data_IF_568617735227
#
_entry.id   IF_568617735227
#
_cell.length_a   1.000
_cell.length_b   1.000
_cell.length_c   1.000
_cell.angle_alpha   90.00
_cell.angle_beta   90.00
_cell.angle_gamma   90.00
#
_symmetry.space_group_name_H-M   'P 1'
#
loop_
_entity.id
_entity.type
_entity.pdbx_description
1 polymer ?
#
# COMPACT_ATOMS: atom_id res chain seq x y z
N UNK A 1 2.62 -6.36 16.11
CA UNK A 1 2.32 -5.41 16.81
C UNK A 1 1.53 -5.41 17.53
N UNK A 2 1.51 -5.09 18.90
CA UNK A 2 -0.02 -5.13 19.44
C UNK A 2 0.18 -3.64 20.37
N UNK A 3 -1.63 -3.62 19.53
CA UNK A 3 -2.18 -2.33 20.24
C UNK A 3 -3.41 -2.76 21.62
N UNK A 4 -2.63 -1.55 22.60
CA UNK A 4 -4.31 -1.86 23.59
C UNK A 4 -4.40 -0.71 23.95
N UNK A 5 -5.79 -0.33 24.63
CA UNK A 5 -6.19 0.78 25.02
C UNK A 5 -6.28 0.52 26.27
N UNK A 6 -5.43 1.77 26.49
CA UNK A 6 -5.25 1.69 28.33
C UNK A 6 -6.13 2.71 29.12
N UNK A 7 -7.48 2.74 28.18
CA UNK A 7 -8.56 3.97 28.85
C UNK A 7 -9.29 3.45 29.06
N UNK A 8 -10.25 3.93 30.13
CA UNK A 8 -11.42 3.34 30.95
C UNK A 8 -12.91 3.47 29.85
N UNK A 9 -12.66 4.47 28.66
CA UNK A 9 -13.45 4.46 27.52
C UNK A 9 -13.31 3.87 26.75
N UNK A 10 -14.08 3.65 25.72
CA UNK A 10 -13.77 3.18 24.06
C UNK A 10 -13.09 3.89 23.35
N UNK A 11 -11.82 3.85 22.34
CA UNK A 11 -11.04 4.47 21.68
C UNK A 11 -10.99 4.40 20.12
N UNK A 12 -11.08 4.85 19.45
CA UNK A 12 -10.93 4.70 18.09
C UNK A 12 -9.86 4.95 17.70
N UNK A 13 -9.14 3.94 16.53
CA UNK A 13 -7.61 4.67 15.70
C UNK A 13 -7.51 3.97 14.20
N UNK A 14 -6.68 5.03 13.78
CA UNK A 14 -6.32 4.60 12.61
C UNK A 14 -4.80 3.62 12.62
N UNK A 15 -4.33 2.87 11.71
CA UNK A 15 -2.79 2.62 11.82
C UNK A 15 -2.19 2.70 10.16
N UNK A 16 -0.95 2.58 9.94
CA UNK A 16 -0.34 2.41 8.83
C UNK A 16 0.47 2.33 8.91
N UNK A 17 1.15 1.14 8.57
CA UNK A 17 2.46 0.53 8.29
C UNK A 17 3.43 0.82 7.26
N UNK A 18 4.21 1.96 7.48
CA UNK A 18 4.74 2.81 6.35
C UNK A 18 6.22 2.30 6.23
N UNK A 19 6.13 1.15 5.51
CA UNK A 19 6.99 0.31 4.53
C UNK A 19 8.23 1.17 3.86
N UNK A 20 8.77 1.75 3.81
CA UNK A 20 9.38 2.48 2.36
C UNK A 20 10.54 1.71 2.18
N UNK A 21 10.65 1.73 0.30
CA UNK A 21 11.84 0.88 -0.22
C UNK A 21 12.78 2.49 -0.84
N UNK A 22 13.79 1.53 -1.38
CA UNK A 22 14.20 2.22 -2.30
C UNK A 22 13.59 1.84 -3.65
N UNK A 23 13.20 2.91 -4.74
CA UNK A 23 12.26 2.39 -6.21
C UNK A 23 13.43 1.80 -7.45
N UNK A 24 13.21 1.08 -8.12
CA UNK A 24 14.37 0.05 -8.51
C UNK A 24 13.15 0.07 -9.71
N UNK A 25 13.79 0.95 -10.89
CA UNK A 25 13.56 0.86 -12.39
C UNK A 25 13.05 -0.09 -13.18
N UNK A 26 12.33 -0.05 -13.95
CA UNK A 26 12.17 -1.06 -14.63
C UNK A 26 11.47 -2.45 -13.40
N UNK A 27 11.09 -2.23 -11.99
CA UNK A 27 10.68 -2.85 -11.29
C UNK A 27 9.59 -3.55 -11.79
N UNK A 28 8.76 -4.35 -11.87
CA UNK A 28 7.26 -5.01 -11.48
C UNK A 28 6.51 -5.27 -10.01
N UNK A 29 5.76 -4.61 -10.22
CA UNK A 29 4.70 -4.55 -9.20
C UNK A 29 3.59 -5.62 -9.04
N UNK A 30 3.89 -6.54 -8.19
CA UNK A 30 2.87 -7.78 -8.01
C UNK A 30 2.03 -7.90 -7.30
N UNK A 31 0.50 -7.74 -7.26
CA UNK A 31 -0.42 -7.64 -5.94
C UNK A 31 -1.42 -8.17 -6.42
N UNK A 32 -1.94 -8.78 -5.56
CA UNK A 32 -3.68 -9.54 -5.65
C UNK A 32 -4.66 -8.42 -5.29
N UNK A 33 -4.59 -7.51 -6.24
CA UNK A 33 -5.46 -6.19 -6.15
C UNK A 33 -6.27 -6.28 -7.49
N UNK A 34 -7.46 -6.26 -7.57
CA UNK A 34 -8.29 -6.14 -9.10
C UNK A 34 -8.31 -4.50 -9.74
N UNK A 35 -7.64 -4.68 -10.50
CA UNK A 35 -7.30 -3.14 -10.99
C UNK A 35 -8.41 -2.51 -11.56
N UNK A 36 -9.40 -2.26 -10.74
CA UNK A 36 -10.64 -1.53 -11.11
C UNK A 36 -11.50 -1.03 -9.49
N UNK A 37 -12.11 0.26 -9.45
CA UNK A 37 -12.94 0.41 -8.36
C UNK A 37 -14.20 -0.72 -8.39
N UNK A 38 -13.76 -0.74 -6.47
CA UNK A 38 -13.77 0.20 -5.32
C UNK A 38 -11.87 -0.15 -5.17
N UNK A 39 -11.61 -1.28 -5.72
CA UNK A 39 -10.31 -1.89 -5.59
C UNK A 39 -8.87 -1.48 -5.40
N UNK A 40 -9.20 -0.22 -6.35
CA UNK A 40 -7.99 -0.31 -6.76
C UNK A 40 -8.30 1.72 -6.86
N UNK A 41 -8.18 2.62 -6.07
CA UNK A 41 -8.52 3.98 -6.12
C UNK A 41 -7.44 4.57 -6.08
N UNK A 42 -7.24 5.52 -7.16
CA UNK A 42 -5.94 6.49 -7.10
C UNK A 42 -6.37 7.88 -6.64
N UNK A 43 -5.58 8.17 -6.14
CA UNK A 43 -5.92 9.48 -5.15
C UNK A 43 -4.81 10.64 -5.34
N UNK A 44 -5.42 11.53 -6.29
CA UNK A 44 -4.16 12.07 -7.10
C UNK A 44 -4.19 13.74 -5.83
N UNK A 45 -2.39 13.67 -5.79
CA UNK A 45 -2.09 15.31 -4.50
C UNK A 45 -2.99 16.50 -5.04
N UNK A 46 -3.34 17.69 -4.58
CA UNK A 46 -4.23 18.22 -4.88
C UNK A 46 -3.17 19.24 -5.33
N UNK A 47 -1.55 19.14 -4.75
CA UNK A 47 -0.88 20.21 -5.50
C UNK A 47 0.30 19.46 -6.52
N UNK A 48 -0.59 18.56 -6.89
CA UNK A 48 0.22 17.21 -8.19
C UNK A 48 1.10 18.68 -9.18
N UNK A 49 2.16 18.33 -9.77
CA UNK A 49 2.40 19.25 -11.26
C UNK A 49 1.58 18.45 -12.00
N UNK A 50 1.48 19.31 -13.39
CA UNK A 50 0.77 18.74 -14.84
C UNK A 50 1.16 17.24 -15.22
N UNK A 51 2.42 16.97 -15.07
CA UNK A 51 3.22 15.66 -15.53
C UNK A 51 2.38 14.84 -14.68
N UNK A 52 2.50 14.82 -13.60
CA UNK A 52 2.28 13.94 -12.52
C UNK A 52 0.83 13.65 -12.65
N UNK A 53 -0.21 14.77 -12.87
CA UNK A 53 -1.55 14.52 -13.29
C UNK A 53 -1.90 13.48 -14.11
N UNK A 54 -0.93 14.34 -15.25
CA UNK A 54 -1.36 13.44 -16.53
C UNK A 54 -1.07 11.53 -16.06
N UNK A 55 -0.08 11.89 -15.53
CA UNK A 55 0.57 10.29 -15.07
C UNK A 55 -0.97 9.40 -14.14
N UNK A 56 -1.38 9.95 -13.02
CA UNK A 56 -2.16 9.69 -12.05
C UNK A 56 -3.43 9.47 -12.91
N UNK A 57 -4.15 10.28 -14.07
CA UNK A 57 -5.04 10.04 -14.79
C UNK A 57 -5.21 9.10 -15.54
N UNK A 58 -4.21 8.72 -16.31
CA UNK A 58 -3.48 7.35 -16.99
C UNK A 58 -3.80 6.33 -16.05
N UNK A 59 -3.54 6.09 -15.36
CA UNK A 59 -3.23 5.23 -14.30
C UNK A 59 -5.09 4.96 -13.72
N UNK A 60 -5.87 6.09 -13.33
CA UNK A 60 -7.06 6.09 -13.21
C UNK A 60 -8.16 5.36 -14.11
N UNK A 61 -7.26 6.00 -15.48
CA UNK A 61 -8.17 5.01 -16.57
C UNK A 61 -7.61 3.51 -17.06
N UNK A 62 -6.68 3.03 -16.32
CA UNK A 62 -5.94 1.97 -16.79
C UNK A 62 -5.10 1.32 -15.60
N UNK A 63 -5.65 1.05 -14.28
CA UNK A 63 -4.85 0.70 -13.20
C UNK A 63 -3.60 -0.11 -13.25
N UNK A 64 -3.50 -1.24 -14.39
CA UNK A 64 -2.16 -2.18 -14.91
C UNK A 64 -1.23 -1.40 -15.64
N UNK A 65 -1.27 -0.17 -15.65
CA UNK A 65 -0.18 1.09 -15.88
C UNK A 65 0.42 1.35 -15.02
N UNK A 66 -0.22 0.78 -13.63
CA UNK A 66 0.84 1.09 -12.09
C UNK A 66 1.43 0.10 -11.71
N UNK A 67 1.47 -0.98 -12.74
CA UNK A 67 2.31 -2.61 -12.10
C UNK A 67 3.34 -2.45 -12.13
N UNK A 68 4.18 -1.17 -12.58
CA UNK A 68 5.69 -0.95 -12.97
C UNK A 68 6.21 0.01 -12.32
N UNK A 69 7.60 -0.01 -11.67
CA UNK A 69 8.34 1.72 -11.71
C UNK A 69 8.83 1.88 -12.67
N UNK A 70 8.65 3.02 -13.28
CA UNK A 70 9.14 4.16 -14.32
C UNK A 70 9.81 5.46 -13.91
N UNK A 71 11.33 5.49 -13.54
CA UNK A 71 11.88 6.10 -12.87
C UNK A 71 12.27 7.86 -13.89
N UNK A 72 12.15 7.06 -15.19
CA UNK A 72 11.72 8.32 -16.36
C UNK A 72 9.98 9.06 -15.86
N UNK A 73 9.37 8.59 -14.51
CA UNK A 73 8.16 9.42 -14.97
C UNK A 73 8.45 10.71 -13.51
N UNK A 74 8.26 11.51 -13.95
CA UNK A 74 8.45 12.61 -12.59
C UNK A 74 6.57 12.39 -11.91
N UNK A 75 6.87 12.13 -10.26
CA UNK A 75 5.88 11.98 -9.68
C UNK A 75 5.89 13.01 -8.31
N UNK A 76 5.97 14.46 -8.92
CA UNK A 76 5.77 15.66 -7.82
C UNK A 76 4.01 16.01 -7.45
N UNK A 77 4.24 16.12 -5.90
CA UNK A 77 4.68 15.23 -4.90
C UNK A 77 5.30 14.23 -4.83
N UNK A 78 4.35 13.28 -5.50
CA UNK A 78 3.79 11.80 -5.23
C UNK A 78 2.64 11.31 -6.16
N UNK A 79 2.78 9.65 -6.48
CA UNK A 79 1.72 9.40 -6.67
C UNK A 79 1.05 8.48 -5.51
N UNK A 80 0.12 8.21 -5.21
CA UNK A 80 -1.08 7.98 -4.26
C UNK A 80 -2.19 6.82 -4.86
N UNK A 81 -2.38 5.45 -4.20
CA UNK A 81 -3.56 4.83 -4.05
C UNK A 81 -4.01 4.21 -2.99
N UNK A 82 -5.08 3.98 -3.03
CA UNK A 82 -5.52 3.03 -1.60
C UNK A 82 -6.02 1.78 -2.72
N UNK A 83 -5.33 0.86 -1.95
CA UNK A 83 -5.71 -0.47 -2.32
C UNK A 83 -6.65 -1.47 -1.61
N UNK A 84 -7.57 -2.29 -2.08
CA UNK A 84 -7.83 -3.19 -1.47
C UNK A 84 -7.52 -4.60 -1.87
N UNK A 85 -6.81 -5.83 -1.46
CA UNK A 85 -6.25 -6.73 -1.92
C UNK A 85 -7.50 -7.79 -1.77
N UNK A 86 -7.68 -8.59 -2.62
CA UNK A 86 -8.37 -10.05 -2.39
C UNK A 86 -7.46 -11.00 -1.43
N UNK A 87 -7.87 -11.52 -0.57
CA UNK A 87 -6.80 -12.43 0.53
C UNK A 87 -7.07 -14.13 0.17
N UNK A 88 -5.27 -14.53 0.38
CA UNK A 88 -5.56 -16.17 0.10
C UNK A 88 -6.46 -16.54 0.84
N UNK A 89 -6.55 -17.84 0.87
CA UNK A 89 -7.32 -18.58 2.09
C UNK A 89 -7.04 -18.58 3.60
N UNK A 90 -6.24 -18.36 4.03
CA UNK A 90 -5.99 -17.94 5.46
C UNK A 90 -5.99 -16.22 5.58
N UNK A 91 -6.76 -15.27 4.32
CA UNK A 91 -7.13 -13.83 5.19
C UNK A 91 -5.67 -12.82 4.67
N UNK A 92 -4.71 -13.52 3.82
CA UNK A 92 -3.47 -12.62 4.07
C UNK A 92 -3.57 -12.78 2.46
N UNK A 93 -2.79 -10.92 2.04
CA UNK A 93 -2.29 -10.46 0.86
C UNK A 93 -0.62 -10.82 1.01
N UNK A 94 0.33 -10.77 0.04
CA UNK A 94 1.13 -10.17 -0.73
C UNK A 94 1.61 -9.80 -1.84
N UNK A 95 2.45 -8.86 -1.38
CA UNK A 95 2.57 -7.39 -2.27
C UNK A 95 4.25 -7.89 -2.75
N UNK A 96 4.84 -7.67 -3.87
CA UNK A 96 6.02 -8.15 -4.15
C UNK A 96 6.29 -6.65 -5.16
N UNK A 97 7.56 -6.18 -4.95
CA UNK A 97 8.31 -5.76 -6.04
C UNK A 97 9.48 -6.20 -6.68
N UNK A 98 8.88 -6.53 -7.68
CA UNK A 98 10.12 -7.89 -8.20
C UNK A 98 10.92 -6.93 -9.80
N UNK A 99 12.85 -6.83 -8.78
CA UNK A 99 13.78 -5.82 -9.76
C UNK A 99 13.74 -7.04 -11.30
N UNK A 100 14.55 -6.25 -11.60
CA UNK A 100 15.08 -6.89 -13.42
C UNK A 100 15.89 -7.95 -13.05
N UNK A 101 16.87 -7.72 -11.65
CA UNK A 101 17.75 -9.20 -11.42
C UNK A 101 16.90 -10.43 -10.86
N UNK A 102 15.74 -9.97 -10.79
CA UNK A 102 14.79 -11.02 -10.58
C UNK A 102 14.61 -11.42 -8.53
N UNK A 103 15.15 -10.44 -8.30
CA UNK A 103 15.24 -10.33 -6.83
C UNK A 103 13.94 -9.43 -5.98
N UNK A 104 13.42 -9.70 -5.15
CA UNK A 104 12.15 -9.01 -4.67
C UNK A 104 12.11 -8.20 -3.59
N UNK A 105 11.76 -7.35 -3.42
CA UNK A 105 11.05 -6.92 -1.88
C UNK A 105 10.14 -7.41 -1.73
N UNK A 106 9.50 -8.14 -0.37
CA UNK A 106 7.98 -8.71 -0.50
C UNK A 106 7.38 -8.03 0.91
N UNK A 107 6.42 -7.63 1.07
CA UNK A 107 5.05 -6.84 1.86
C UNK A 107 4.09 -8.14 2.37
N UNK A 108 4.15 -8.93 2.82
CA UNK A 108 2.78 -10.01 3.15
C UNK A 108 2.13 -9.60 4.56
N UNK A 109 0.52 -9.22 4.61
CA UNK A 109 0.22 -9.08 5.94
C UNK A 109 -1.39 -9.66 5.90
N UNK A 110 -2.17 -9.86 7.09
CA UNK A 110 -3.63 -10.45 7.34
C UNK A 110 -4.44 -9.24 7.41
N UNK A 111 -5.31 -9.19 6.39
CA UNK A 111 -5.92 -8.73 6.11
C UNK A 111 -7.12 -8.26 6.12
N UNK A 112 -7.59 -9.28 7.60
CA UNK A 112 -9.13 -9.19 8.44
C UNK A 112 -7.92 -8.06 9.58
N UNK A 113 -7.08 -7.82 9.70
CA UNK A 113 -6.79 -6.63 10.76
C UNK A 113 -6.02 -5.30 10.00
N UNK A 114 -5.63 -5.68 8.94
CA UNK A 114 -5.60 -4.82 7.99
C UNK A 114 -6.04 -4.63 6.68
N UNK A 115 -7.38 -4.20 6.45
CA UNK A 115 -8.04 -4.17 5.21
C UNK A 115 -7.18 -3.76 4.00
N UNK A 116 -6.35 -2.63 4.02
CA UNK A 116 -6.48 -1.95 2.70
C UNK A 116 -4.68 -2.25 2.76
N UNK A 117 -4.23 -1.43 1.48
CA UNK A 117 -2.92 -1.21 1.44
C UNK A 117 -2.86 0.46 0.66
N UNK A 118 -2.16 1.24 1.10
CA UNK A 118 -1.59 2.06 0.82
C UNK A 118 -0.62 2.16 -0.26
N UNK A 119 -0.77 2.72 -1.54
CA UNK A 119 0.75 3.03 -2.41
C UNK A 119 0.81 4.04 -2.39
N UNK A 120 2.22 4.73 -1.85
CA UNK A 120 3.02 6.03 -2.16
C UNK A 120 4.22 5.78 -2.94
N UNK A 121 4.54 6.47 -4.23
CA UNK A 121 5.67 6.66 -5.19
C UNK A 121 5.78 7.98 -5.05
N UNK A 122 7.03 8.36 -4.94
CA UNK A 122 7.72 9.90 -5.11
C UNK A 122 8.82 9.72 -5.53
N UNK A 123 8.72 10.48 -6.83
CA UNK A 123 10.02 10.30 -7.61
C UNK A 123 10.02 11.65 -7.65
N UNK A 124 10.67 12.67 -7.20
CA UNK A 124 10.48 14.21 -7.39
C UNK A 124 12.35 15.08 -7.77
N UNK A 125 12.81 13.93 -8.01
CA UNK A 125 14.74 14.28 -8.18
C UNK A 125 15.37 14.94 -6.65
N UNK A 126 14.76 14.70 -6.15
CA UNK A 126 14.95 15.43 -4.35
C UNK A 126 14.97 14.01 -3.49
N UNK A 127 14.04 13.64 -3.81
CA UNK A 127 13.54 12.44 -3.43
C UNK A 127 13.14 11.14 -4.33
N UNK A 128 13.48 10.01 -3.83
CA UNK A 128 12.95 8.82 -4.40
C UNK A 128 12.44 7.81 -3.33
N UNK A 129 11.01 7.06 -3.10
CA UNK A 129 10.50 6.47 -2.26
C UNK A 129 9.59 5.38 -3.00
N UNK A 130 9.43 4.19 -2.49
CA UNK A 130 8.82 3.30 -3.06
C UNK A 130 7.79 2.78 -1.91
N UNK A 131 7.18 3.22 -1.40
CA UNK A 131 6.03 2.85 -0.58
C UNK A 131 4.84 1.40 -1.45
N UNK A 132 5.10 0.66 -2.18
CA UNK A 132 4.71 -0.06 -3.05
C UNK A 132 3.49 -0.87 -2.49
N UNK A 133 3.48 -1.06 -1.26
CA UNK A 133 2.82 -1.60 -0.24
C UNK A 133 2.76 -1.48 0.89
N UNK A 134 1.75 -0.39 1.95
CA UNK A 134 1.60 0.26 2.91
C UNK A 134 0.54 -0.46 3.79
N UNK A 135 0.48 -1.48 4.43
CA UNK A 135 -0.74 -2.20 5.01
C UNK A 135 -1.31 -1.16 6.15
N UNK A 136 -2.75 -1.08 6.05
CA UNK A 136 -3.05 0.14 7.01
C UNK A 136 -4.86 -0.61 7.21
N UNK A 137 -4.94 -0.20 7.97
CA UNK A 137 -6.48 0.10 8.68
C UNK A 137 -7.51 1.39 8.03
N UNK A 138 -6.90 2.00 7.40
CA UNK A 138 -7.82 3.47 7.09
C UNK A 138 -7.21 3.38 5.66
N UNK A 139 -7.90 4.32 4.99
CA UNK A 139 -7.31 5.95 3.88
C UNK A 139 -6.17 6.69 4.46
N UNK A 140 -5.65 7.13 3.72
CA UNK A 140 -4.02 8.56 4.50
C UNK A 140 -5.04 9.92 4.65
N UNK A 141 -6.34 10.53 4.24
CA UNK A 141 -7.16 11.40 4.33
C UNK A 141 -7.26 11.96 5.89
N UNK A 142 -6.79 11.33 6.83
CA UNK A 142 -6.47 11.84 7.66
C UNK A 142 -7.53 11.05 8.92
N UNK A 143 -7.94 11.56 10.04
CA UNK A 143 -8.73 10.85 11.02
C UNK A 143 -10.69 11.23 10.90
N UNK A 144 -11.04 12.27 10.55
CA UNK A 144 -12.19 13.08 10.16
C UNK A 144 -13.00 12.19 9.09
N UNK A 145 -12.33 12.23 8.10
CA UNK A 145 -12.45 11.40 7.03
C UNK A 145 -12.66 9.99 7.27
N UNK A 146 -11.58 9.55 7.45
CA UNK A 146 -11.46 8.02 8.04
C UNK A 146 -12.92 7.48 8.61
N UNK A 147 -13.01 8.51 9.96
CA UNK A 147 -14.46 8.54 10.96
C UNK A 147 -15.76 8.69 10.14
N UNK A 148 -15.98 9.53 8.92
CA UNK A 148 -16.88 9.83 8.16
C UNK A 148 -16.80 8.45 6.93
N UNK A 149 -15.92 8.01 6.69
CA UNK A 149 -15.82 7.14 5.84
C UNK A 149 -16.18 5.18 6.77
N UNK A 150 -16.66 5.63 8.26
CA UNK A 150 -16.34 4.34 8.80
C UNK A 150 -15.04 3.11 8.87
N UNK A 151 -13.85 3.48 8.74
CA UNK A 151 -12.89 3.38 8.74
C UNK A 151 -11.90 2.92 9.79
N UNK A 152 -12.45 3.56 11.35
CA UNK A 152 -11.99 3.11 12.27
C UNK A 152 -11.81 2.37 12.92
N UNK A 153 -10.57 2.16 13.56
CA UNK A 153 -11.13 0.06 14.41
C UNK A 153 -11.67 0.89 16.13
N UNK A 154 -12.12 0.21 16.28
CA UNK A 154 -12.94 0.54 17.53
C UNK A 154 -12.24 -0.25 18.35
N UNK A 155 -11.73 0.03 19.58
CA UNK A 155 -11.45 -0.67 20.76
C UNK A 155 -11.90 -0.63 22.02
N UNK A 156 -12.56 -1.29 23.05
CA UNK A 156 -12.90 -1.26 23.88
C UNK A 156 -12.35 -1.28 25.29
N UNK A 157 -11.96 -0.91 26.83
CA UNK A 157 -11.45 -0.64 27.56
C UNK A 157 -10.48 -2.13 27.81
N UNK A 158 -9.24 -1.73 27.95
CA UNK A 158 -8.26 -3.17 28.23
C UNK A 158 -8.32 -3.75 26.73
N UNK A 159 -9.36 -3.44 25.84
CA UNK A 159 -9.42 -4.73 24.30
C UNK A 159 -7.70 -4.34 23.72
N UNK A 160 -7.11 -5.57 23.01
CA UNK A 160 -5.95 -5.71 21.68
C UNK A 160 -6.40 -5.68 20.82
N UNK A 161 -5.41 -4.92 19.74
CA UNK A 161 -5.22 -5.66 18.41
C UNK A 161 -3.85 -5.79 17.91
N UNK A 162 -3.86 -7.23 17.27
CA UNK A 162 -2.91 -7.76 17.36
C UNK A 162 -3.12 -7.29 15.27
N UNK A 163 -1.20 -7.10 14.83
CA UNK A 163 -1.44 -6.82 13.82
C UNK A 163 -0.01 -7.21 13.46
N UNK A 164 -0.20 -7.95 11.77
CA UNK A 164 1.08 -8.50 11.51
C UNK A 164 1.38 -8.18 10.09
N UNK A 165 2.84 -7.79 9.95
CA UNK A 165 3.14 -7.37 9.08
C UNK A 165 4.82 -8.43 8.61
N UNK A 166 4.28 -8.67 7.56
CA UNK A 166 5.95 -9.73 7.16
C UNK A 166 6.62 -8.79 5.81
N UNK A 167 7.81 -7.70 6.23
CA UNK A 167 8.69 -7.39 5.03
C UNK A 167 9.99 -7.71 4.78
N UNK A 168 10.02 -8.41 3.60
CA UNK A 168 11.35 -9.52 3.61
C UNK A 168 12.06 -9.07 2.08
N UNK A 169 13.46 -9.76 1.71
CA UNK A 169 13.86 -9.27 0.59
C UNK A 169 13.95 -10.56 0.24
N UNK A 170 13.37 -10.96 -1.00
CA UNK A 170 14.29 -12.42 -1.69
C UNK A 170 15.28 -12.59 -2.89
N UNK A 171 15.73 -13.87 -2.88
CA UNK A 171 16.17 -14.37 -3.77
C UNK A 171 15.51 -14.48 -5.36
N UNK A 172 15.71 -14.29 -5.99
CA UNK A 172 15.30 -14.68 -7.31
C UNK A 172 14.40 -16.09 -7.47
N UNK A 173 14.93 -17.20 -6.93
CA UNK A 173 14.05 -18.59 -7.14
C UNK A 173 12.58 -18.25 -6.04
N UNK A 174 12.93 -17.40 -4.99
CA UNK A 174 11.74 -17.51 -3.91
C UNK A 174 10.81 -16.27 -4.42
N UNK A 175 11.32 -15.57 -4.98
CA UNK A 175 10.45 -14.20 -5.62
C UNK A 175 9.58 -15.26 -6.86
N UNK A 176 10.39 -15.46 -7.74
CA UNK A 176 9.51 -16.51 -9.04
C UNK A 176 8.71 -17.62 -8.36
N UNK A 177 9.11 -18.53 -7.43
CA UNK A 177 7.97 -19.15 -6.87
C UNK A 177 7.04 -18.56 -6.08
N UNK A 178 6.83 -17.55 -5.15
CA UNK A 178 6.10 -16.68 -4.50
C UNK A 178 4.94 -15.92 -6.19
N UNK A 179 5.26 -15.90 -7.02
CA UNK A 179 5.17 -14.83 -7.78
C UNK A 179 4.05 -15.51 -8.92
N UNK A 180 3.79 -16.91 -8.80
CA UNK A 180 3.34 -18.12 -9.85
C UNK A 180 1.98 -18.89 -8.76
N UNK A 181 2.21 -18.19 -7.38
CA UNK A 181 0.78 -18.76 -6.29
C UNK A 181 0.22 -17.62 -6.41
#
# INVERSE_FOLDING_TARGET
MDITNQRRTPMSYSYLCHVNWAPVDGAELVQPVRPALPDFKVDPHPGQTPETAAYTARISADPTLSNRIDLAQSLVPEYCAVLTPTPDESGWAEFLMVRPDGKAASVRYDTTRLPHAIRWISNTGDEEAAGFCLPSTAHHHGRAAAEADGMLVELAPGAKHHLVVIADVLDASTASSRRAG
#
